data_IF_595918506238
#
_entry.id   IF_595918506238
#
_cell.length_a   1.000
_cell.length_b   1.000
_cell.length_c   1.000
_cell.angle_alpha   90.00
_cell.angle_beta   90.00
_cell.angle_gamma   90.00
#
_symmetry.space_group_name_H-M   'P 1'
#
loop_
_entity.id
_entity.type
_entity.pdbx_description
1 polymer ?
#
# COMPACT_ATOMS: atom_id res chain seq x y z
N UNK A 1 -16.72 5.54 -40.18
CA UNK A 1 -16.16 5.99 -38.92
C UNK A 1 -15.75 4.69 -38.33
N UNK A 2 -16.52 3.43 -38.69
CA UNK A 2 -15.90 2.08 -38.20
C UNK A 2 -14.82 1.66 -38.54
N UNK A 3 -14.23 1.49 -39.33
CA UNK A 3 -12.54 1.28 -39.42
C UNK A 3 -11.84 1.92 -39.12
N UNK A 4 -11.75 2.90 -38.43
CA UNK A 4 -10.94 4.15 -37.73
C UNK A 4 -10.70 3.66 -36.20
N UNK A 5 -12.33 3.15 -35.67
CA UNK A 5 -12.78 2.85 -34.34
C UNK A 5 -11.59 1.12 -34.32
N UNK A 6 -11.99 0.51 -35.43
CA UNK A 6 -11.15 -0.65 -35.10
C UNK A 6 -9.72 -0.27 -35.06
N UNK A 7 -9.28 -0.04 -35.86
CA UNK A 7 -7.91 0.28 -36.12
C UNK A 7 -7.28 1.06 -34.58
N UNK A 8 -7.88 1.42 -34.34
CA UNK A 8 -7.52 1.94 -32.54
C UNK A 8 -7.91 1.11 -31.50
N UNK A 9 -8.85 0.09 -31.81
CA UNK A 9 -8.61 -0.76 -31.04
C UNK A 9 -7.83 -1.76 -30.97
N UNK A 10 -7.37 -2.48 -32.22
CA UNK A 10 -6.43 -2.95 -32.72
C UNK A 10 -5.00 -2.55 -31.99
N UNK A 11 -5.07 -1.22 -33.08
CA UNK A 11 -3.63 -0.73 -32.21
C UNK A 11 -3.34 -0.35 -30.99
N UNK A 12 -4.13 0.10 -30.13
CA UNK A 12 -4.27 0.12 -28.45
C UNK A 12 -4.18 -1.74 -27.72
N UNK A 13 -4.75 -2.49 -28.50
CA UNK A 13 -4.47 -4.12 -28.19
C UNK A 13 -2.51 -4.53 -28.47
N UNK A 14 -2.22 -4.01 -29.84
CA UNK A 14 -0.76 -4.37 -29.88
C UNK A 14 -0.23 -3.47 -29.79
N UNK A 15 -0.20 -2.50 -28.54
CA UNK A 15 0.38 -2.03 -27.62
C UNK A 15 0.56 -2.37 -26.84
N UNK A 16 -0.96 -2.51 -26.06
CA UNK A 16 -0.74 -3.61 -25.07
C UNK A 16 -0.17 -5.08 -25.03
N UNK A 17 -0.02 -5.37 -26.02
CA UNK A 17 0.64 -6.75 -26.20
C UNK A 17 2.65 -6.93 -26.33
N UNK A 18 2.65 -5.48 -26.59
CA UNK A 18 3.74 -4.78 -26.92
C UNK A 18 4.64 -4.55 -25.43
N UNK A 19 3.58 -3.81 -24.64
CA UNK A 19 3.90 -4.01 -23.33
C UNK A 19 4.16 -4.96 -22.48
N UNK A 20 3.89 -6.30 -22.86
CA UNK A 20 3.66 -7.26 -21.86
C UNK A 20 4.98 -8.31 -22.64
N UNK A 21 4.98 -8.26 -23.44
CA UNK A 21 6.55 -8.79 -24.28
C UNK A 21 8.06 -8.38 -23.91
N UNK A 22 7.73 -7.50 -23.11
CA UNK A 22 9.31 -6.90 -22.23
C UNK A 22 8.93 -7.09 -20.52
N UNK A 23 8.35 -7.83 -20.50
CA UNK A 23 8.88 -8.15 -18.30
C UNK A 23 9.96 -9.24 -18.66
N UNK A 24 10.93 -8.77 -18.07
CA UNK A 24 12.19 -9.56 -17.92
C UNK A 24 11.87 -10.75 -16.86
N UNK A 25 12.92 -11.58 -16.75
CA UNK A 25 12.69 -12.50 -15.80
C UNK A 25 11.12 -12.56 -15.02
N UNK A 26 10.40 -13.08 -14.75
CA UNK A 26 9.64 -12.59 -13.59
C UNK A 26 10.66 -13.24 -12.51
N UNK A 27 10.99 -12.12 -11.47
CA UNK A 27 11.49 -12.33 -9.95
C UNK A 27 10.50 -13.55 -9.40
N UNK A 28 11.67 -14.30 -9.08
CA UNK A 28 11.06 -15.58 -8.25
C UNK A 28 11.68 -14.42 -6.71
N UNK A 29 10.41 -14.84 -5.70
CA UNK A 29 10.96 -14.33 -3.96
C UNK A 29 10.71 -15.42 -3.26
N UNK A 30 11.20 -15.47 -1.88
CA UNK A 30 11.01 -16.47 -0.79
C UNK A 30 9.75 -15.19 -0.24
N UNK A 31 9.53 -16.19 0.98
CA UNK A 31 8.44 -15.33 2.05
C UNK A 31 8.83 -14.42 2.52
N UNK A 32 8.24 -12.48 2.33
CA UNK A 32 8.97 -11.88 2.68
C UNK A 32 8.69 -11.62 4.55
N UNK A 33 8.24 -12.78 5.05
CA UNK A 33 8.24 -12.56 6.16
C UNK A 33 8.68 -13.68 7.35
N UNK A 34 9.22 -14.54 6.62
CA UNK A 34 10.29 -15.41 7.25
C UNK A 34 11.50 -16.15 6.46
N UNK A 35 11.33 -15.77 5.06
CA UNK A 35 12.88 -15.61 3.82
C UNK A 35 12.41 -17.33 3.55
N UNK A 36 11.41 -18.54 3.98
CA UNK A 36 11.09 -19.74 3.46
C UNK A 36 10.78 -19.48 1.95
N UNK A 37 11.69 -20.16 1.17
CA UNK A 37 11.19 -20.78 -0.58
C UNK A 37 9.43 -21.78 -0.05
N UNK A 38 8.60 -21.50 -1.12
CA UNK A 38 7.67 -22.08 -1.14
C UNK A 38 7.35 -22.17 -2.94
N UNK A 39 8.12 -22.29 -3.64
CA UNK A 39 8.51 -22.21 -5.31
C UNK A 39 7.69 -24.06 -5.29
N UNK A 40 8.23 -25.02 -4.38
CA UNK A 40 7.15 -26.33 -4.50
C UNK A 40 5.71 -26.37 -4.10
N UNK A 41 5.00 -25.08 -3.39
CA UNK A 41 3.53 -25.13 -3.16
C UNK A 41 2.71 -24.80 -4.21
N UNK A 42 1.74 -24.80 -4.08
CA UNK A 42 0.64 -24.85 -5.33
C UNK A 42 0.00 -23.04 -5.39
N UNK A 43 0.35 -22.41 -6.73
CA UNK A 43 -0.45 -21.08 -6.47
C UNK A 43 -1.78 -20.91 -5.87
N UNK A 44 -2.28 -19.58 -5.40
CA UNK A 44 -2.94 -19.92 -5.04
C UNK A 44 -4.87 -19.37 -5.77
N UNK A 45 -5.90 -20.09 -5.65
CA UNK A 45 -6.98 -19.48 -6.94
C UNK A 45 -7.17 -18.03 -7.34
N UNK A 46 -6.15 -17.22 -6.60
CA UNK A 46 -6.99 -15.74 -6.97
C UNK A 46 -5.73 -15.30 -7.51
N UNK A 47 -4.28 -16.16 -8.13
CA UNK A 47 -3.54 -15.35 -8.81
C UNK A 47 -4.40 -15.50 -10.21
N UNK A 48 -3.21 -14.47 -10.60
CA UNK A 48 -4.27 -13.95 -11.85
C UNK A 48 -2.86 -13.34 -12.85
N UNK A 49 -3.35 -14.12 -14.35
CA UNK A 49 -2.06 -13.96 -15.56
C UNK A 49 -1.28 -14.66 -15.28
N UNK A 50 -0.05 -14.35 -15.20
CA UNK A 50 0.85 -14.02 -14.64
C UNK A 50 1.58 -14.07 -13.67
N UNK A 51 1.03 -13.89 -12.73
CA UNK A 51 0.94 -13.22 -11.25
C UNK A 51 0.58 -14.15 -10.11
N UNK A 52 1.39 -14.95 -9.62
CA UNK A 52 1.64 -15.97 -8.77
C UNK A 52 1.32 -15.66 -7.13
N UNK A 53 0.13 -15.60 -6.76
CA UNK A 53 -0.22 -15.67 -4.82
C UNK A 53 0.33 -17.14 -4.18
N UNK A 54 0.94 -17.04 -3.02
CA UNK A 54 1.30 -17.98 -2.54
C UNK A 54 1.22 -17.53 -0.90
N UNK A 55 0.67 -18.76 -0.62
CA UNK A 55 0.80 -19.08 0.80
C UNK A 55 1.88 -19.25 1.04
N UNK A 56 2.91 -19.01 2.50
CA UNK A 56 3.69 -19.60 3.17
C UNK A 56 3.35 -20.45 3.87
N UNK A 57 4.41 -21.57 4.00
CA UNK A 57 4.09 -23.14 4.40
C UNK A 57 4.35 -22.98 6.08
N UNK A 58 5.69 -21.84 6.27
CA UNK A 58 6.24 -22.04 7.75
C UNK A 58 5.31 -20.95 8.59
N UNK A 59 5.03 -20.15 7.81
CA UNK A 59 4.33 -19.08 8.82
C UNK A 59 2.74 -18.27 8.39
N UNK A 60 2.41 -19.05 6.96
CA UNK A 60 0.58 -18.70 6.50
C UNK A 60 0.74 -17.20 5.99
N UNK A 61 2.25 -16.41 5.72
CA UNK A 61 2.14 -15.50 5.01
C UNK A 61 1.74 -15.47 3.54
N UNK A 62 1.05 -14.30 3.23
CA UNK A 62 -0.25 -14.39 1.61
C UNK A 62 0.65 -13.51 0.69
N UNK A 63 1.35 -13.68 -0.13
CA UNK A 63 2.33 -12.80 -1.05
C UNK A 63 2.55 -13.28 -2.45
N UNK A 64 2.29 -12.20 -3.19
CA UNK A 64 2.78 -12.69 -4.59
C UNK A 64 4.41 -12.88 -4.52
N UNK A 65 4.57 -14.26 -5.07
CA UNK A 65 5.69 -14.76 -5.31
C UNK A 65 6.88 -14.18 -6.24
N UNK A 66 6.02 -13.87 -7.15
CA UNK A 66 7.02 -12.68 -8.45
C UNK A 66 6.09 -11.20 -8.62
N UNK A 67 6.70 -10.75 -7.37
CA UNK A 67 6.63 -9.12 -8.12
C UNK A 67 7.29 -8.52 -9.21
N UNK A 68 6.99 -7.63 -9.91
CA UNK A 68 7.63 -7.10 -10.90
C UNK A 68 8.93 -6.20 -10.16
N UNK A 69 9.99 -6.37 -10.92
CA UNK A 69 10.99 -5.32 -10.11
C UNK A 69 10.94 -4.01 -9.90
N UNK A 70 11.35 -3.43 -8.52
CA UNK A 70 11.74 -2.58 -8.28
C UNK A 70 12.08 -1.24 -9.17
N UNK A 71 13.06 -1.64 -9.71
CA UNK A 71 13.50 -0.55 -11.01
C UNK A 71 12.09 -0.31 -12.14
N UNK A 72 11.71 -1.33 -12.16
CA UNK A 72 10.20 -1.33 -13.16
C UNK A 72 9.08 -0.35 -12.16
N UNK A 73 9.28 -0.54 -11.47
CA UNK A 73 8.13 0.41 -10.74
C UNK A 73 8.60 1.98 -10.18
N UNK A 74 9.36 2.01 -10.38
CA UNK A 74 10.07 3.55 -10.69
C UNK A 74 9.33 4.24 -12.15
N UNK A 75 9.29 3.32 -13.45
CA UNK A 75 9.48 3.40 -14.48
C UNK A 75 8.20 3.40 -15.71
N UNK A 76 7.69 2.31 -15.39
CA UNK A 76 6.61 1.62 -15.52
C UNK A 76 4.96 1.53 -15.11
N UNK A 77 5.40 1.43 -13.83
CA UNK A 77 4.33 1.67 -13.00
C UNK A 77 3.56 2.83 -12.29
N UNK A 78 3.73 3.85 -12.95
CA UNK A 78 2.36 5.19 -12.51
C UNK A 78 1.59 4.42 -11.93
N UNK A 79 1.49 4.94 -10.59
CA UNK A 79 0.23 4.36 -10.03
C UNK A 79 -1.30 4.95 -10.62
N UNK A 80 -1.26 6.07 -11.66
CA UNK A 80 -2.24 6.35 -12.38
C UNK A 80 -2.75 4.75 -13.14
N UNK A 81 -1.84 4.28 -13.84
CA UNK A 81 -2.23 3.20 -14.93
C UNK A 81 -2.98 2.09 -14.26
N UNK A 82 -2.65 1.46 -13.12
CA UNK A 82 -3.10 0.32 -12.43
C UNK A 82 -3.91 0.54 -11.85
N UNK A 83 -4.78 1.80 -11.40
CA UNK A 83 -6.30 1.91 -11.20
C UNK A 83 -7.22 1.88 -12.44
N UNK A 84 -6.60 1.69 -13.27
CA UNK A 84 -7.51 1.33 -15.07
C UNK A 84 -8.01 0.00 -15.22
N UNK A 85 -7.01 -1.17 -15.09
CA UNK A 85 -7.36 -1.99 -15.45
C UNK A 85 -8.68 -2.93 -14.30
N UNK A 86 -8.18 -2.76 -13.32
CA UNK A 86 -10.11 -3.08 -11.90
C UNK A 86 -10.92 -2.19 -12.34
N UNK A 87 -10.66 -1.14 -12.95
CA UNK A 87 -12.49 -0.34 -13.37
C UNK A 87 -12.49 -0.47 -15.05
N UNK A 88 -11.76 -0.97 -15.67
CA UNK A 88 -12.04 -1.82 -17.01
C UNK A 88 -12.47 -3.06 -17.05
N UNK A 89 -12.15 -4.06 -16.03
CA UNK A 89 -12.50 -5.16 -15.80
C UNK A 89 -13.73 -5.07 -15.47
N UNK A 90 -14.13 -4.29 -14.50
CA UNK A 90 -15.70 -3.85 -13.44
C UNK A 90 -16.64 -3.52 -14.53
N UNK A 91 -15.98 -2.87 -15.43
CA UNK A 91 -16.97 -1.93 -16.74
C UNK A 91 -17.43 -3.16 -17.40
N UNK A 92 -16.60 -3.58 -17.67
CA UNK A 92 -16.54 -4.64 -18.68
C UNK A 92 -17.46 -6.35 -18.35
N UNK A 93 -17.35 -6.68 -16.80
CA UNK A 93 -17.90 -7.98 -16.44
C UNK A 93 -19.14 -7.23 -15.96
N UNK A 94 -19.23 -5.99 -14.97
CA UNK A 94 -20.66 -5.94 -14.54
C UNK A 94 -21.03 -4.12 -14.33
N UNK A 95 -21.33 -4.12 -15.75
CA UNK A 95 -21.43 -2.14 -16.11
C UNK A 95 -22.57 -1.86 -15.02
N UNK A 96 -24.05 -2.62 -14.63
CA UNK A 96 -24.99 -1.88 -14.17
C UNK A 96 -24.60 -1.90 -12.67
N UNK A 97 -24.50 -3.09 -12.22
CA UNK A 97 -24.15 -3.03 -10.74
C UNK A 97 -22.57 -1.96 -10.37
N UNK A 98 -21.61 -1.62 -11.15
CA UNK A 98 -20.47 -0.66 -11.11
C UNK A 98 -21.20 0.33 -11.27
N UNK A 99 -21.98 0.96 -11.95
CA UNK A 99 -22.60 2.30 -11.73
C UNK A 99 -23.89 2.59 -10.45
N UNK A 100 -24.68 1.32 -10.44
CA UNK A 100 -25.19 1.49 -9.12
C UNK A 100 -24.54 2.05 -7.70
N UNK A 101 -23.21 1.18 -7.53
CA UNK A 101 -22.21 0.97 -6.40
C UNK A 101 -21.42 2.77 -6.50
N UNK A 102 -21.46 3.11 -7.88
CA UNK A 102 -20.56 4.47 -7.68
C UNK A 102 -21.64 5.53 -7.90
N UNK A 103 -23.06 5.24 -7.59
CA UNK A 103 -23.93 6.47 -7.46
C UNK A 103 -24.14 6.03 -5.83
N UNK A 104 -24.50 5.03 -4.99
CA UNK A 104 -24.57 4.72 -3.82
C UNK A 104 -23.22 5.49 -2.69
N UNK A 105 -21.96 4.89 -3.54
CA UNK A 105 -20.76 5.90 -2.99
C UNK A 105 -20.35 7.26 -2.76
N UNK A 106 -21.37 7.92 -4.17
CA UNK A 106 -21.15 9.21 -3.92
C UNK A 106 -22.34 9.91 -2.65
N UNK A 107 -23.49 9.10 -3.07
CA UNK A 107 -24.99 9.83 -1.91
C UNK A 107 -24.41 9.43 -0.63
N UNK A 108 -23.71 8.23 -0.40
CA UNK A 108 -23.08 7.62 0.91
C UNK A 108 -22.04 8.70 1.43
N UNK A 109 -21.28 8.61 0.73
CA UNK A 109 -20.05 10.21 1.26
C UNK A 109 -21.09 11.51 1.77
N UNK A 110 -21.64 11.21 0.89
CA UNK A 110 -22.59 12.84 1.30
C UNK A 110 -23.28 12.94 2.47
N UNK A 111 -23.76 11.98 2.19
CA UNK A 111 -25.07 11.58 3.70
C UNK A 111 -24.49 11.30 4.91
N UNK A 112 -23.08 10.39 5.01
CA UNK A 112 -22.20 10.19 6.10
C UNK A 112 -21.02 10.92 6.35
N UNK A 113 -20.88 12.16 6.93
CA UNK A 113 -19.21 12.27 7.42
C UNK A 113 -18.44 11.30 7.81
N UNK A 114 -17.97 10.17 7.07
CA UNK A 114 -16.88 9.47 7.64
C UNK A 114 -15.78 9.90 8.35
N UNK A 115 -15.40 9.78 9.94
CA UNK A 115 -14.74 10.52 10.36
C UNK A 115 -13.06 10.05 9.78
N UNK A 116 -12.24 11.23 9.65
CA UNK A 116 -10.91 11.06 9.19
C UNK A 116 -10.14 9.94 10.20
N UNK A 117 -9.93 8.90 10.15
CA UNK A 117 -9.59 7.89 10.71
C UNK A 117 -8.05 8.09 10.75
N UNK A 118 -7.51 8.56 9.88
CA UNK A 118 -6.17 9.10 9.94
C UNK A 118 -5.58 10.44 10.79
N UNK A 119 -6.45 11.18 10.70
CA UNK A 119 -5.91 12.29 11.40
C UNK A 119 -6.69 12.19 13.26
N UNK A 120 -7.57 11.51 13.30
CA UNK A 120 -8.08 11.03 14.52
C UNK A 120 -7.01 10.34 15.47
N UNK A 121 -6.35 9.26 14.78
CA UNK A 121 -5.21 8.41 15.02
C UNK A 121 -3.63 9.47 15.43
N UNK A 122 -3.37 9.90 14.34
CA UNK A 122 -2.36 11.02 14.81
C UNK A 122 -2.59 11.84 15.87
N UNK A 123 -3.66 12.62 16.12
CA UNK A 123 -4.03 13.72 17.09
C UNK A 123 -3.67 13.05 18.59
N UNK A 124 -4.23 11.90 18.48
CA UNK A 124 -4.35 10.72 19.69
C UNK A 124 -2.94 10.23 19.96
N UNK A 125 -2.01 10.01 19.76
CA UNK A 125 -1.28 8.88 19.75
C UNK A 125 0.31 9.46 18.97
N UNK A 126 0.47 10.26 18.05
CA UNK A 126 1.59 10.98 17.64
C UNK A 126 1.96 12.03 18.30
N UNK A 127 3.28 12.12 19.34
CA UNK A 127 3.51 13.40 19.93
C UNK A 127 3.81 14.26 18.55
N UNK A 128 4.20 15.77 19.34
CA UNK A 128 4.46 16.44 18.21
C UNK A 128 6.26 16.57 18.07
N UNK A 129 6.76 16.66 16.89
CA UNK A 129 7.93 16.60 16.04
C UNK A 129 7.74 15.81 14.81
N UNK A 130 8.58 15.53 14.45
CA UNK A 130 9.03 15.14 12.71
C UNK A 130 7.97 13.86 12.48
N UNK A 131 7.11 13.88 11.79
CA UNK A 131 6.71 12.81 11.26
C UNK A 131 6.84 12.60 9.41
N UNK A 132 6.97 11.55 9.60
CA UNK A 132 7.55 10.82 8.24
C UNK A 132 6.31 10.00 7.57
N UNK A 133 6.42 10.77 6.42
CA UNK A 133 4.65 9.73 5.58
C UNK A 133 5.15 8.60 4.32
N UNK A 134 5.79 7.33 4.46
CA UNK A 134 6.02 6.58 3.93
C UNK A 134 5.38 6.17 2.60
N UNK A 135 5.84 6.91 1.26
CA UNK A 135 4.66 6.44 -0.24
C UNK A 135 3.78 7.97 0.26
N UNK A 136 4.26 9.19 0.42
CA UNK A 136 3.54 9.93 0.53
C UNK A 136 2.45 10.62 -0.73
N UNK A 137 3.28 10.29 -1.62
CA UNK A 137 2.54 10.29 -2.51
C UNK A 137 2.33 12.38 -3.14
N UNK A 138 1.38 12.74 -3.06
CA UNK A 138 1.48 14.28 -3.24
C UNK A 138 1.30 15.14 -1.81
N UNK A 139 1.67 14.32 -1.14
CA UNK A 139 1.81 14.58 0.11
C UNK A 139 0.64 15.30 1.16
N UNK A 140 -0.94 14.84 0.91
CA UNK A 140 -2.12 15.31 1.19
C UNK A 140 -2.04 15.77 2.45
N UNK A 141 -1.84 14.45 3.57
CA UNK A 141 -1.75 14.00 4.58
C UNK A 141 -0.52 15.19 5.47
N UNK A 142 0.47 14.95 4.77
CA UNK A 142 1.87 15.85 5.34
C UNK A 142 1.29 17.30 5.47
N UNK A 143 0.37 18.35 4.36
CA UNK A 143 0.45 19.51 4.05
C UNK A 143 -0.89 19.83 4.69
N UNK A 144 -1.67 19.12 5.43
CA UNK A 144 -2.69 19.41 6.58
C UNK A 144 -2.58 18.92 7.66
N UNK A 145 -1.01 18.46 8.31
CA UNK A 145 -0.41 18.45 9.79
C UNK A 145 -0.78 20.17 10.55
N UNK A 146 -1.31 19.60 11.80
CA UNK A 146 -1.23 21.12 12.60
C UNK A 146 0.67 21.81 12.43
N UNK A 147 0.79 22.73 12.97
CA UNK A 147 2.25 23.50 13.34
C UNK A 147 2.99 22.49 14.16
N UNK A 148 2.47 21.96 14.63
CA UNK A 148 3.44 21.65 15.91
C UNK A 148 4.41 19.68 15.30
N UNK A 149 3.92 19.38 14.35
CA UNK A 149 4.38 18.37 13.47
C UNK A 149 5.29 19.12 12.74
N UNK A 150 6.69 18.70 12.49
CA UNK A 150 7.35 18.55 11.41
C UNK A 150 7.27 17.75 10.26
N UNK A 151 7.28 17.98 9.25
CA UNK A 151 6.50 17.08 8.12
C UNK A 151 7.50 16.77 6.79
N UNK A 152 7.75 14.99 7.10
CA UNK A 152 8.85 14.50 6.11
C UNK A 152 8.40 13.62 4.62
N UNK A 153 8.31 13.52 3.45
CA UNK A 153 7.59 12.16 3.08
C UNK A 153 8.94 11.36 2.42
N UNK A 154 8.74 10.20 1.61
CA UNK A 154 9.50 9.61 1.15
C UNK A 154 8.30 9.11 0.10
N UNK A 155 9.03 9.04 -1.25
CA UNK A 155 7.91 9.34 -2.74
C UNK A 155 9.31 8.62 -4.01
N UNK A 156 8.48 7.04 -4.02
CA UNK A 156 9.57 7.12 -5.37
C UNK A 156 9.39 7.71 -6.52
N UNK A 157 8.21 8.23 -6.76
CA UNK A 157 8.07 8.81 -7.80
C UNK A 157 8.31 9.75 -8.12
N UNK A 158 9.55 10.26 -9.10
CA UNK A 158 10.09 11.67 -9.21
C UNK A 158 9.17 12.57 -9.34
N UNK A 159 8.30 12.61 -10.64
CA UNK A 159 7.43 13.95 -10.28
C UNK A 159 6.78 14.43 -9.03
N UNK A 160 5.90 13.12 -8.45
CA UNK A 160 5.37 13.22 -7.21
C UNK A 160 6.18 13.87 -6.32
N UNK A 161 7.17 13.24 -6.06
CA UNK A 161 8.39 13.70 -5.08
C UNK A 161 8.45 15.39 -5.43
N UNK A 162 8.43 16.38 -6.58
CA UNK A 162 9.05 17.28 -6.97
C UNK A 162 7.94 18.20 -6.56
N UNK A 163 6.44 17.73 -7.61
CA UNK A 163 5.38 18.53 -6.95
C UNK A 163 5.19 19.00 -5.81
N UNK A 164 5.07 17.70 -4.55
CA UNK A 164 4.85 17.79 -3.67
C UNK A 164 5.63 18.42 -2.69
N UNK A 165 6.98 18.06 -2.89
CA UNK A 165 8.06 19.02 -2.29
C UNK A 165 8.23 20.42 -2.49
N UNK A 166 7.69 20.76 -3.60
CA UNK A 166 7.54 22.46 -3.55
C UNK A 166 6.44 23.22 -2.71
N UNK A 167 5.73 22.10 -2.72
CA UNK A 167 4.16 22.43 -1.77
C UNK A 167 4.91 22.35 -0.30
N UNK A 168 5.47 21.19 0.33
CA UNK A 168 5.69 21.02 1.42
C UNK A 168 6.78 22.22 1.70
N UNK A 169 7.98 22.52 1.10
CA UNK A 169 8.72 23.22 1.48
C UNK A 169 8.34 24.59 2.05
N UNK A 170 7.42 25.04 1.66
CA UNK A 170 6.10 25.93 2.04
C UNK A 170 6.11 26.36 3.68
N UNK A 171 5.82 25.03 4.03
CA UNK A 171 5.79 25.16 5.83
C UNK A 171 7.12 24.47 6.51
N UNK A 172 7.97 24.57 5.50
CA UNK A 172 9.13 24.17 6.09
C UNK A 172 9.25 22.24 6.19
N UNK A 173 8.88 21.68 5.46
CA UNK A 173 9.01 20.37 5.42
C UNK A 173 9.40 20.01 3.64
N UNK A 174 10.16 18.67 3.50
CA UNK A 174 10.86 17.99 2.49
C UNK A 174 10.23 16.53 2.00
N UNK A 175 11.05 16.04 0.57
CA UNK A 175 9.75 15.05 0.34
C UNK A 175 11.59 14.54 -0.11
N UNK A 176 12.02 13.49 -0.14
CA UNK A 176 12.50 12.50 -0.26
C UNK A 176 12.32 11.58 -1.41
N UNK A 177 13.13 11.88 -2.76
CA UNK A 177 13.08 10.98 -4.10
C UNK A 177 13.60 9.66 -3.76
N UNK A 178 13.38 9.30 -2.93
CA UNK A 178 13.69 7.33 -3.20
C UNK A 178 12.34 6.01 -2.64
N UNK A 179 13.16 4.69 -2.55
CA UNK A 179 12.63 3.89 -2.29
C UNK A 179 12.33 3.56 -0.64
N UNK A 180 11.54 3.19 -0.76
CA UNK A 180 10.71 3.49 0.80
C UNK A 180 11.95 2.99 2.00
N UNK A 181 12.67 1.55 1.76
CA UNK A 181 13.40 1.13 2.65
C UNK A 181 14.89 2.33 3.14
N UNK A 182 15.38 2.38 1.66
CA UNK A 182 16.42 3.26 1.39
C UNK A 182 16.11 4.94 1.79
N UNK A 183 15.18 5.06 1.05
CA UNK A 183 14.83 6.51 1.96
C UNK A 183 14.36 6.84 3.61
N UNK A 184 13.83 5.93 4.23
CA UNK A 184 13.86 5.59 5.70
C UNK A 184 14.96 5.32 6.51
N UNK A 185 15.95 4.40 5.64
CA UNK A 185 17.37 4.41 6.14
C UNK A 185 17.97 5.84 6.25
N UNK A 186 17.94 6.73 5.54
CA UNK A 186 18.93 8.33 5.54
C UNK A 186 17.89 8.88 6.91
N UNK A 187 16.86 8.55 7.44
CA UNK A 187 16.33 9.23 8.87
C UNK A 187 17.67 8.42 9.96
N UNK A 188 18.25 9.77 10.69
CA UNK A 188 18.46 9.35 11.93
C UNK A 188 18.13 8.35 12.69
N UNK A 189 18.22 7.62 13.96
CA UNK A 189 17.68 6.87 14.66
C UNK A 189 17.42 7.36 15.81
N UNK A 190 15.85 7.54 16.73
CA UNK A 190 15.39 8.11 17.41
C UNK A 190 14.91 9.71 17.23
N UNK A 191 14.54 10.06 15.76
CA UNK A 191 14.47 11.12 15.43
C UNK A 191 13.11 11.51 15.00
N UNK A 192 12.26 10.56 15.08
CA UNK A 192 10.51 10.63 14.23
C UNK A 192 9.54 10.68 15.45
N UNK A 193 8.94 11.44 15.92
CA UNK A 193 7.76 11.19 16.43
C UNK A 193 6.70 10.28 15.65
N UNK A 194 6.33 10.23 14.41
CA UNK A 194 5.60 9.73 13.79
C UNK A 194 6.09 9.03 12.37
N UNK A 195 5.74 7.93 12.22
CA UNK A 195 5.83 6.84 10.93
C UNK A 195 4.35 6.45 10.56
N UNK A 196 4.35 7.08 9.10
CA UNK A 196 3.05 6.86 8.23
C UNK A 196 2.90 5.87 7.57
N UNK A 197 2.39 4.79 7.37
CA UNK A 197 2.18 3.68 6.54
C UNK A 197 0.59 3.74 5.92
N UNK A 198 0.43 4.74 5.18
CA UNK A 198 -0.90 4.42 4.91
C UNK A 198 -1.62 4.04 3.32
N UNK A 199 -1.92 2.70 3.29
CA UNK A 199 -2.28 1.89 2.00
C UNK A 199 -0.67 2.15 1.36
N UNK A 200 0.20 1.55 1.89
CA UNK A 200 1.40 1.34 1.35
C UNK A 200 2.36 0.16 1.73
N UNK A 201 2.52 -0.03 3.13
CA UNK A 201 3.53 -1.46 3.33
C UNK A 201 2.42 -2.87 2.78
N UNK A 202 1.58 -3.17 1.84
CA UNK A 202 1.19 -3.75 0.71
C UNK A 202 1.96 -3.75 -0.53
N UNK A 203 2.58 -3.09 -0.48
CA UNK A 203 3.20 -2.66 -1.99
C UNK A 203 4.57 -2.61 -1.89
N UNK A 204 5.39 -2.75 -0.62
CA UNK A 204 6.72 -2.83 -0.23
C UNK A 204 7.24 -4.12 -0.22
N UNK A 205 8.53 -4.35 -1.07
CA UNK A 205 8.88 -5.73 -1.47
C UNK A 205 9.63 -6.59 -0.09
N UNK A 206 10.24 -5.72 0.93
CA UNK A 206 10.60 -5.61 2.24
C UNK A 206 10.24 -5.05 3.14
N UNK A 207 9.04 -5.58 3.29
CA UNK A 207 8.34 -4.59 4.57
C UNK A 207 8.72 -5.28 6.15
N UNK A 208 9.09 -6.31 6.17
CA UNK A 208 10.32 -6.25 7.41
C UNK A 208 11.32 -5.78 7.66
N UNK A 209 11.89 -5.26 6.39
CA UNK A 209 13.37 -3.97 6.76
C UNK A 209 12.94 -2.76 6.63
N UNK A 210 11.77 -2.38 6.05
CA UNK A 210 11.05 -1.07 6.38
C UNK A 210 10.23 -0.96 7.85
N UNK A 211 9.69 -1.71 8.70
CA UNK A 211 9.55 -1.75 9.64
C UNK A 211 10.47 -1.78 11.05
N UNK A 212 11.54 -2.47 10.41
CA UNK A 212 12.86 -2.68 11.36
C UNK A 212 13.29 -1.32 11.29
N UNK A 213 13.37 -0.51 10.21
CA UNK A 213 13.88 0.90 9.40
C UNK A 213 12.69 1.98 10.34
N UNK A 214 11.64 1.77 10.33
CA UNK A 214 10.46 2.12 11.29
C UNK A 214 10.78 2.63 13.05
N UNK A 215 10.74 1.42 13.58
CA UNK A 215 11.22 1.32 14.78
C UNK A 215 12.75 1.62 14.64
N UNK A 216 13.26 1.74 14.35
CA UNK A 216 14.82 2.55 14.45
C UNK A 216 14.90 3.80 14.44
N UNK A 217 14.00 4.37 13.43
CA UNK A 217 13.88 5.98 13.55
C UNK A 217 12.79 6.89 14.46
N UNK A 218 12.17 5.91 15.27
CA UNK A 218 11.35 6.58 15.76
C UNK A 218 11.66 6.74 17.19
N UNK A 219 11.42 7.79 17.74
CA UNK A 219 11.54 8.04 19.04
C UNK A 219 11.60 7.35 20.21
N UNK A 220 11.49 6.74 21.15
CA UNK A 220 11.39 6.35 22.72
C UNK A 220 9.52 7.09 22.50
N UNK A 221 8.46 6.36 22.91
CA UNK A 221 7.20 6.60 22.92
C UNK A 221 6.55 7.14 21.61
N UNK A 222 7.11 7.24 20.28
CA UNK A 222 6.75 7.59 18.75
C UNK A 222 6.15 6.43 18.25
N UNK A 223 5.45 6.81 17.32
CA UNK A 223 4.32 5.73 16.75
C UNK A 223 4.46 5.51 15.53
N UNK A 224 4.54 4.18 15.16
CA UNK A 224 4.23 4.08 13.68
C UNK A 224 2.47 3.76 13.35
N UNK A 225 1.55 4.04 12.66
CA UNK A 225 0.29 4.73 11.74
C UNK A 225 0.37 3.81 10.85
N UNK A 226 0.09 2.28 10.82
CA UNK A 226 -0.08 1.46 9.53
C UNK A 226 -2.00 0.95 9.85
N UNK A 227 -1.79 1.39 7.80
CA UNK A 227 -3.10 1.19 6.91
C UNK A 227 -2.55 0.11 6.02
N UNK A 228 -3.44 -1.01 6.01
CA UNK A 228 -3.23 -2.36 5.16
C UNK A 228 -4.73 -2.50 4.69
N UNK A 229 -4.91 -3.30 3.57
CA UNK A 229 -5.96 -4.50 3.27
C UNK A 229 -5.87 -5.74 4.14
N UNK A 230 -7.17 -5.78 4.32
CA UNK A 230 -7.66 -7.31 5.46
C UNK A 230 -7.81 -7.97 4.44
N UNK A 231 -7.39 -9.23 4.22
CA UNK A 231 -7.11 -10.28 3.34
C UNK A 231 -8.16 -11.84 4.10
N UNK A 232 -8.11 -11.46 5.41
CA UNK A 232 -8.91 -12.24 6.08
C UNK A 232 -10.49 -11.75 6.03
N UNK A 233 -10.65 -10.66 5.69
CA UNK A 233 -12.42 -10.09 5.64
C UNK A 233 -13.50 -11.03 4.72
N UNK A 234 -14.49 -10.89 5.80
CA UNK A 234 -15.57 -11.56 5.28
C UNK A 234 -16.04 -11.09 3.36
N UNK A 235 -15.96 -9.76 3.28
CA UNK A 235 -15.97 -9.14 1.86
C UNK A 235 -14.78 -10.09 0.88
N UNK A 236 -13.65 -10.31 1.37
CA UNK A 236 -12.77 -10.86 0.43
C UNK A 236 -13.06 -12.32 -0.21
N UNK A 237 -13.99 -13.35 1.57
CA UNK A 237 -14.49 -14.33 1.24
C UNK A 237 -15.34 -14.64 0.18
N UNK A 238 -16.92 -13.39 0.22
CA UNK A 238 -18.15 -13.47 -0.42
C UNK A 238 -17.21 -13.25 -2.04
N UNK A 239 -16.55 -11.93 -2.07
CA UNK A 239 -16.32 -11.36 -3.31
C UNK A 239 -15.42 -12.69 -4.20
N UNK A 240 -14.10 -13.20 -3.46
CA UNK A 240 -13.61 -14.55 -3.91
C UNK A 240 -12.56 -13.67 -4.83
N UNK A 241 -11.94 -13.89 -5.64
CA UNK A 241 -10.76 -13.12 -6.86
C UNK A 241 -10.84 -11.91 -7.59
N UNK A 242 -12.48 -11.28 -7.14
CA UNK A 242 -13.04 -10.09 -7.37
C UNK A 242 -12.65 -9.15 -6.69
N UNK A 243 -12.38 -9.21 -5.04
CA UNK A 243 -11.95 -8.79 -4.19
C UNK A 243 -11.17 -7.46 -4.48
N UNK A 244 -11.34 -6.39 -3.94
CA UNK A 244 -10.95 -5.23 -4.05
C UNK A 244 -9.14 -4.86 -3.98
N UNK A 245 -9.19 -5.99 -2.92
CA UNK A 245 -7.46 -5.93 -2.42
C UNK A 245 -6.42 -6.95 -3.08
N UNK A 246 -7.08 -7.23 -3.97
CA UNK A 246 -6.27 -8.00 -5.21
C UNK A 246 -5.88 -7.23 -6.25
N UNK A 247 -4.98 -6.33 -6.28
CA UNK A 247 -4.84 -5.44 -7.02
C UNK A 247 -3.03 -5.74 -8.13
N UNK A 248 -2.84 -6.70 -8.41
CA UNK A 248 -1.97 -6.89 -9.11
C UNK A 248 -1.33 -5.93 -10.25
N UNK A 249 0.05 -5.99 -10.47
CA UNK A 249 1.20 -6.37 -10.25
C UNK A 249 1.28 -5.27 -8.25
N UNK A 250 0.51 -4.44 -7.96
CA UNK A 250 0.74 -3.68 -7.20
C UNK A 250 0.70 -3.81 -5.95
N UNK A 251 0.25 -4.56 -5.77
CA UNK A 251 -0.14 -5.48 -3.94
C UNK A 251 0.58 -7.00 -4.56
N UNK A 252 1.69 -6.70 -3.32
CA UNK A 252 2.87 -7.84 -3.16
C UNK A 252 2.81 -8.58 -2.31
N UNK A 253 1.79 -7.74 -1.02
CA UNK A 253 1.55 -7.96 0.64
C UNK A 253 0.58 -8.31 0.57
N UNK A 254 -0.36 -9.60 1.15
CA UNK A 254 -1.77 -9.53 1.88
C UNK A 254 -1.38 -10.16 3.71
N UNK A 255 -2.15 -9.10 4.48
CA UNK A 255 -2.03 -9.35 5.38
C UNK A 255 -3.22 -9.16 6.44
N UNK A 256 -3.47 -10.21 6.89
CA UNK A 256 -4.14 -10.51 7.93
C UNK A 256 -3.92 -9.92 9.44
N UNK A 257 -4.93 -9.67 10.36
CA UNK A 257 -5.22 -9.30 11.74
C UNK A 257 -3.63 -10.34 12.40
N UNK A 258 -3.63 -11.49 11.93
CA UNK A 258 -2.86 -12.25 13.09
C UNK A 258 -0.87 -11.35 11.99
N UNK A 259 -0.82 -11.74 10.80
CA UNK A 259 -0.23 -11.95 10.18
C UNK A 259 0.80 -10.27 9.97
N UNK A 260 -0.02 -9.27 10.29
CA UNK A 260 0.56 -8.25 10.39
C UNK A 260 1.01 -7.91 12.13
N UNK A 261 -0.51 -8.50 13.02
CA UNK A 261 0.46 -8.09 14.65
C UNK A 261 2.07 -8.83 14.83
N UNK A 262 2.18 -10.46 13.89
CA UNK A 262 3.24 -10.89 14.45
C UNK A 262 4.59 -10.08 13.38
N UNK A 263 3.94 -9.84 12.19
CA UNK A 263 5.13 -9.04 11.35
C UNK A 263 5.81 -7.51 12.17
N UNK A 264 5.13 -7.04 12.96
CA UNK A 264 5.00 -5.75 13.81
C UNK A 264 5.78 -6.06 14.93
N UNK A 265 5.68 -7.06 16.06
CA UNK A 265 5.81 -7.34 16.99
C UNK A 265 7.72 -7.94 16.62
N UNK A 266 7.38 -8.56 15.56
CA UNK A 266 9.06 -8.62 15.41
C UNK A 266 10.18 -7.80 14.77
N UNK A 267 9.27 -6.71 14.20
CA UNK A 267 10.19 -5.52 13.93
C UNK A 267 10.33 -4.79 15.25
N UNK A 268 10.33 -5.08 16.52
CA UNK A 268 10.30 -4.29 18.06
C UNK A 268 9.07 -2.80 17.80
N UNK A 269 7.94 -3.45 17.60
CA UNK A 269 7.32 -2.35 18.27
C UNK A 269 6.04 -3.00 18.89
N UNK A 270 6.02 -1.91 19.87
CA UNK A 270 4.47 -2.74 20.70
C UNK A 270 3.30 -2.05 20.17
N UNK A 271 2.27 -2.96 20.17
CA UNK A 271 0.56 -3.04 19.38
C UNK A 271 0.22 -2.15 20.46
N UNK A 272 -0.23 -0.66 20.69
CA UNK A 272 -1.14 0.67 21.18
C UNK A 272 -2.36 0.42 20.52
N UNK A 273 -2.65 0.04 19.57
CA UNK A 273 -3.59 0.22 18.80
C UNK A 273 -4.25 -0.63 18.28
N UNK A 274 -5.07 -1.27 18.25
CA UNK A 274 -5.47 -3.05 17.33
C UNK A 274 -6.98 -3.56 17.01
N UNK A 275 -8.06 -2.64 18.10
CA UNK A 275 -9.12 -2.81 18.26
C UNK A 275 -9.99 -3.57 17.49
N UNK A 276 -11.10 -4.31 18.11
CA UNK A 276 -12.39 -4.70 17.24
C UNK A 276 -12.43 -4.10 16.14
N UNK A 277 -12.57 -2.87 15.98
CA UNK A 277 -13.31 -1.50 14.92
C UNK A 277 -11.94 -1.56 13.75
N UNK A 278 -10.42 -1.22 14.26
CA UNK A 278 -9.57 -1.47 13.83
C UNK A 278 -9.25 -2.77 12.81
N UNK A 279 -9.90 -3.80 13.13
CA UNK A 279 -9.78 -4.94 12.30
C UNK A 279 -11.16 -5.86 12.11
N UNK A 280 -12.24 -4.88 11.86
CA UNK A 280 -13.21 -5.35 11.80
C UNK A 280 -13.73 -6.21 10.39
N UNK A 281 -14.37 -7.92 10.72
CA UNK A 281 -13.96 -8.39 9.80
C UNK A 281 -14.69 -8.23 8.69
N UNK A 282 -15.96 -7.50 8.81
CA UNK A 282 -16.67 -6.56 7.14
C UNK A 282 -15.92 -5.77 6.26
N UNK A 283 -14.64 -5.09 7.11
CA UNK A 283 -13.94 -4.06 6.65
C UNK A 283 -12.84 -4.50 5.81
N UNK A 284 -12.41 -4.19 4.60
CA UNK A 284 -11.54 -4.53 3.28
C UNK A 284 -9.99 -4.00 3.65
N UNK A 285 -10.44 -3.02 4.88
CA UNK A 285 -9.19 -2.40 5.42
C UNK A 285 -8.73 -2.97 7.05
N UNK A 286 -7.85 -2.71 7.24
CA UNK A 286 -7.70 -2.56 8.75
C UNK A 286 -6.21 -1.61 8.88
N UNK A 287 -6.30 -0.88 10.66
CA UNK A 287 -5.82 0.01 10.76
C UNK A 287 -4.81 -0.48 12.00
N UNK A 288 -3.42 -0.07 12.03
CA UNK A 288 -2.65 -0.49 13.38
C UNK A 288 -2.27 0.89 14.22
N UNK A 289 -1.55 1.04 15.46
CA UNK A 289 -1.00 1.85 16.13
C UNK A 289 -0.10 0.97 16.67
N UNK A 290 1.59 1.02 16.37
CA UNK A 290 2.79 0.31 17.07
C UNK A 290 3.17 1.49 17.74
N UNK A 291 4.14 1.50 18.55
CA UNK A 291 4.92 2.07 19.33
C UNK A 291 6.16 1.82 19.74
N UNK A 292 7.04 1.85 19.75
CA UNK A 292 8.65 2.38 19.82
C UNK A 292 8.38 2.44 21.43
N UNK A 293 8.68 1.22 22.31
CA UNK A 293 8.94 1.22 23.59
C UNK A 293 10.11 1.90 23.95
N UNK A 294 10.62 2.31 25.32
CA UNK A 294 11.93 2.79 25.43
C UNK A 294 12.79 2.18 25.81
#
# INVERSE_FOLDING_TARGET
MLKLALSRILRSARNSMSAVENLGDLLHRNCPNCETDNSDRTALRYSWQEWQLRECGACGFVYLENPPDYADFKVAFAWEKNHGDRKVRMRKEYPLAYGISKAWRKFYRWAVRKPDKLTNRIKRWVPPGLVVDVGCGNADRLLSLPAQYETSGIEISKALAEEAGALLATRGGSITNLPAVEGLATYETETASGVLMRSFLEHEHKPVELLSHAARVLKPGGVAIIKVPNISSINRRVMGSRWCGFRFPGHVNYFTPKSLRAMVADAGLAIVGFGFFDRFPFSDNMWMVARKDG
#
